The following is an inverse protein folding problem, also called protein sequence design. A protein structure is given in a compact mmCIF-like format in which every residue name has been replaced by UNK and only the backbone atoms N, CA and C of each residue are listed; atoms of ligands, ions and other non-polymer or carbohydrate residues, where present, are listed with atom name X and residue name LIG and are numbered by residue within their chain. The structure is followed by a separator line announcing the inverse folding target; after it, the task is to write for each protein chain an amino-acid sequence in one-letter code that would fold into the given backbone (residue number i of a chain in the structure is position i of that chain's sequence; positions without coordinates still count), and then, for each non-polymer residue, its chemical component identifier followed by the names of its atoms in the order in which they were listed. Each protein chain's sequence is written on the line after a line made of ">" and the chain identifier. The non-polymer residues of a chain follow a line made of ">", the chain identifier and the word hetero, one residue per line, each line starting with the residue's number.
data_IF_195618774965
#
_entry.id   IF_195618774965
#
_cell.length_a   1.000
_cell.length_b   1.000
_cell.length_c   1.000
_cell.angle_alpha   90.00
_cell.angle_beta   90.00
_cell.angle_gamma   90.00
#
_symmetry.space_group_name_H-M   'P 1'
#
loop_
_entity.id
_entity.type
_entity.pdbx_description
1 polymer ?
#
# COMPACT_ATOMS: atom_id res chain seq x y z
N UNK A 1 8.07 22.69 4.87
CA UNK A 1 8.08 21.17 5.40
C UNK A 1 6.67 20.57 4.25
N UNK A 2 6.68 20.05 3.27
CA UNK A 2 5.06 19.42 3.00
C UNK A 2 5.75 18.33 2.28
N UNK A 3 5.34 17.24 3.05
CA UNK A 3 5.55 15.94 2.95
C UNK A 3 5.14 15.42 1.66
N UNK A 4 6.14 14.27 1.07
CA UNK A 4 5.41 13.76 -0.56
C UNK A 4 4.16 12.53 0.41
N UNK A 5 2.58 13.61 0.51
CA UNK A 5 2.02 12.61 1.10
C UNK A 5 0.66 12.51 -0.12
N UNK A 6 0.74 11.90 -0.59
CA UNK A 6 -0.13 11.49 -1.44
C UNK A 6 -1.85 12.18 -0.87
N UNK A 7 -2.12 12.69 -1.43
CA UNK A 7 -3.44 13.69 -1.70
C UNK A 7 -4.63 12.74 -0.50
N UNK A 8 -5.72 13.14 -0.57
CA UNK A 8 -7.12 12.46 0.21
C UNK A 8 -7.41 11.31 -0.81
N UNK A 9 -7.50 10.01 -0.47
CA UNK A 9 -7.90 8.94 -1.41
C UNK A 9 -9.34 9.21 -1.55
N UNK A 10 -9.87 10.15 -0.87
CA UNK A 10 -11.23 10.42 -1.88
C UNK A 10 -11.39 10.65 -3.23
N UNK A 11 -10.43 11.64 -3.33
CA UNK A 11 -10.15 12.61 -4.57
C UNK A 11 -9.36 11.09 -5.65
N UNK A 12 -9.16 10.32 -5.02
CA UNK A 12 -8.62 9.21 -6.02
C UNK A 12 -9.52 7.99 -6.69
N UNK A 13 -10.29 8.46 -7.39
CA UNK A 13 -12.03 8.52 -8.09
C UNK A 13 -11.45 7.74 -9.85
N UNK A 14 -11.61 6.83 -9.70
CA UNK A 14 -11.44 6.14 -11.76
C UNK A 14 -13.31 6.41 -11.94
N UNK A 15 -13.72 7.09 -12.86
CA UNK A 15 -15.12 6.77 -13.23
C UNK A 15 -15.55 5.57 -13.08
N UNK A 16 -15.04 4.65 -14.26
CA UNK A 16 -15.59 3.42 -13.99
C UNK A 16 -15.64 3.03 -12.87
N UNK A 17 -14.73 2.87 -11.70
CA UNK A 17 -14.99 2.08 -10.66
C UNK A 17 -16.10 3.17 -9.29
N UNK A 18 -15.76 4.57 -9.53
CA UNK A 18 -16.84 4.81 -8.73
C UNK A 18 -18.07 4.42 -7.96
N UNK A 19 -18.69 3.54 -8.41
CA UNK A 19 -19.88 2.58 -7.92
C UNK A 19 -19.33 1.89 -7.11
N UNK A 20 -18.26 0.85 -7.82
CA UNK A 20 -17.54 -0.17 -6.45
C UNK A 20 -17.17 0.82 -5.19
N UNK A 21 -16.36 1.60 -5.59
CA UNK A 21 -15.83 2.66 -4.75
C UNK A 21 -16.50 2.75 -3.91
N UNK A 22 -18.22 3.49 -4.07
CA UNK A 22 -19.21 3.74 -2.81
C UNK A 22 -19.46 2.83 -2.38
N UNK A 23 -19.60 1.74 -3.18
CA UNK A 23 -20.03 0.55 -2.16
C UNK A 23 -19.38 0.21 -1.26
N UNK A 24 -17.92 -0.18 -1.29
CA UNK A 24 -16.59 -0.42 -0.95
C UNK A 24 -16.41 0.60 0.68
N UNK A 25 -16.73 1.85 0.43
CA UNK A 25 -16.78 2.94 1.47
C UNK A 25 -18.40 2.93 2.51
N UNK A 26 -18.92 2.81 1.59
CA UNK A 26 -20.23 2.28 2.38
C UNK A 26 -20.18 1.03 3.59
N UNK A 27 -19.84 -0.04 3.17
CA UNK A 27 -19.61 -0.91 3.66
C UNK A 27 -18.46 -0.77 5.04
N UNK A 28 -17.67 0.47 5.07
CA UNK A 28 -16.30 0.54 5.49
C UNK A 28 -16.99 1.64 6.83
N UNK A 29 -17.93 2.44 6.63
CA UNK A 29 -18.48 3.23 6.71
C UNK A 29 -19.32 2.77 8.18
N UNK A 30 -20.09 1.78 8.08
CA UNK A 30 -20.80 0.94 8.63
C UNK A 30 -20.51 0.99 10.34
N UNK A 31 -21.06 0.83 11.22
CA UNK A 31 -21.04 0.51 12.10
C UNK A 31 -20.86 -0.93 12.84
N UNK A 32 -19.62 -1.09 13.51
CA UNK A 32 -19.45 -2.55 13.59
C UNK A 32 -21.12 -3.17 14.83
N UNK A 33 -21.73 -3.82 14.39
CA UNK A 33 -22.89 -4.49 15.15
C UNK A 33 -22.19 -5.28 16.19
N UNK A 34 -20.65 -6.30 15.71
CA UNK A 34 -20.08 -6.64 17.29
C UNK A 34 -20.43 -5.67 18.34
N UNK A 35 -20.17 -4.41 18.36
CA UNK A 35 -19.50 -3.53 19.30
C UNK A 35 -21.20 -3.09 19.93
N UNK A 36 -22.11 -3.25 19.03
CA UNK A 36 -23.20 -2.52 19.20
C UNK A 36 -24.37 -3.81 19.90
N UNK A 37 -24.29 -5.07 19.87
CA UNK A 37 -24.48 -6.16 19.88
C UNK A 37 -24.07 -6.61 21.42
N UNK A 38 -22.72 -6.75 21.45
CA UNK A 38 -21.77 -6.96 22.62
C UNK A 38 -22.34 -6.11 24.04
N UNK A 39 -22.75 -4.78 23.63
CA UNK A 39 -22.60 -3.53 24.54
C UNK A 39 -24.59 -4.15 25.15
N UNK A 40 -25.10 -4.05 23.84
CA UNK A 40 -26.99 -3.99 24.16
C UNK A 40 -26.83 -5.63 25.16
N UNK A 41 -26.41 -6.78 24.69
CA UNK A 41 -26.12 -8.16 25.48
C UNK A 41 -25.72 -7.72 26.79
N UNK A 42 -24.30 -7.35 26.68
CA UNK A 42 -23.95 -6.85 28.23
C UNK A 42 -24.73 -5.95 29.43
N UNK A 43 -24.81 -4.85 28.50
CA UNK A 43 -26.45 -4.19 29.46
C UNK A 43 -27.50 -5.16 30.15
N UNK A 44 -28.11 -6.10 28.83
CA UNK A 44 -29.11 -6.82 29.05
C UNK A 44 -29.09 -7.88 30.35
N UNK A 45 -27.97 -8.98 29.68
CA UNK A 45 -27.47 -9.76 31.20
C UNK A 45 -26.65 -8.84 32.32
N UNK A 46 -26.18 -7.69 32.70
CA UNK A 46 -26.11 -6.58 33.63
C UNK A 46 -27.19 -6.48 34.48
N UNK A 47 -28.32 -5.63 33.75
CA UNK A 47 -30.06 -5.85 34.23
C UNK A 47 -30.97 -6.81 35.19
N UNK A 48 -30.40 -7.51 34.32
CA UNK A 48 -31.11 -9.30 34.57
C UNK A 48 -30.37 -9.74 35.91
N UNK A 49 -28.95 -9.57 35.94
CA UNK A 49 -27.94 -9.96 37.13
C UNK A 49 -28.63 -9.00 38.38
N UNK A 50 -29.05 -7.61 38.54
CA UNK A 50 -29.12 -7.16 39.60
C UNK A 50 -30.48 -7.66 40.20
N UNK A 51 -31.54 -8.14 39.44
CA UNK A 51 -32.62 -8.96 39.95
C UNK A 51 -32.12 -9.81 40.69
N UNK A 52 -30.78 -10.89 40.17
CA UNK A 52 -30.38 -12.37 40.87
C UNK A 52 -29.66 -11.98 41.97
N UNK A 53 -29.64 -11.12 42.85
CA UNK A 53 -28.92 -10.68 44.33
C UNK A 53 -27.19 -10.85 44.08
N UNK A 54 -27.30 -9.96 42.88
CA UNK A 54 -25.47 -9.35 43.00
C UNK A 54 -24.61 -10.10 42.02
N UNK A 55 -24.93 -11.06 40.71
CA UNK A 55 -24.55 -11.44 39.85
C UNK A 55 -24.69 -10.71 38.67
N UNK A 56 -24.52 -9.52 38.80
CA UNK A 56 -24.91 -8.61 37.39
C UNK A 56 -23.33 -8.67 37.29
N UNK A 57 -22.40 -8.31 37.53
CA UNK A 57 -21.09 -8.48 36.99
C UNK A 57 -20.99 -9.13 35.89
N UNK A 58 -21.00 -10.59 36.47
CA UNK A 58 -21.03 -12.04 35.85
C UNK A 58 -21.70 -12.04 34.39
N UNK A 59 -23.11 -11.96 35.20
CA UNK A 59 -24.06 -12.00 33.83
C UNK A 59 -23.82 -10.83 32.94
N UNK A 60 -23.81 -9.55 32.99
CA UNK A 60 -23.33 -8.69 32.07
C UNK A 60 -22.07 -9.29 31.21
N UNK A 61 -21.01 -9.53 31.94
CA UNK A 61 -19.65 -10.51 30.94
C UNK A 61 -19.82 -11.55 30.30
N UNK A 62 -20.76 -12.49 30.60
CA UNK A 62 -21.28 -13.70 30.22
C UNK A 62 -21.98 -13.55 28.59
N UNK A 63 -22.79 -12.35 28.97
CA UNK A 63 -23.76 -11.85 27.76
C UNK A 63 -22.75 -11.23 27.10
N UNK A 64 -22.12 -10.67 26.69
CA UNK A 64 -21.20 -9.84 26.20
C UNK A 64 -20.54 -10.81 25.42
N UNK A 65 -20.02 -11.77 25.24
CA UNK A 65 -19.35 -12.41 24.57
C UNK A 65 -19.92 -13.16 23.58
N UNK A 66 -20.94 -13.84 23.72
CA UNK A 66 -22.09 -14.02 22.91
C UNK A 66 -22.78 -12.95 22.10
N UNK A 67 -22.96 -11.91 22.52
CA UNK A 67 -23.94 -10.30 21.42
C UNK A 67 -22.47 -10.13 20.59
N UNK A 68 -20.67 -10.32 20.99
CA UNK A 68 -19.55 -9.93 20.25
C UNK A 68 -19.80 -11.00 19.15
N UNK A 69 -19.86 -12.07 19.46
CA UNK A 69 -19.73 -13.62 18.53
C UNK A 69 -21.08 -13.28 17.42
N UNK A 70 -22.16 -13.08 18.07
CA UNK A 70 -23.35 -12.89 17.19
C UNK A 70 -22.99 -11.53 15.80
N UNK A 71 -22.54 -10.48 16.96
CA UNK A 71 -22.79 -9.37 16.26
C UNK A 71 -21.62 -9.58 15.21
N UNK A 72 -19.89 -10.26 15.02
CA UNK A 72 -19.32 -10.58 14.45
C UNK A 72 -19.46 -11.49 12.90
N UNK A 73 -20.78 -11.99 13.67
CA UNK A 73 -20.90 -12.97 12.50
C UNK A 73 -21.92 -11.94 11.43
N UNK A 74 -22.48 -11.52 12.09
CA UNK A 74 -23.78 -10.46 11.07
C UNK A 74 -22.37 -9.57 10.24
N UNK A 75 -21.61 -8.82 10.89
CA UNK A 75 -20.85 -7.89 10.35
C UNK A 75 -19.71 -8.58 9.19
N UNK A 76 -19.61 -9.64 9.36
CA UNK A 76 -19.20 -10.57 8.31
C UNK A 76 -19.76 -10.71 6.97
N UNK A 77 -21.51 -10.20 7.06
CA UNK A 77 -21.92 -11.02 5.81
C UNK A 77 -22.13 -8.74 5.56
N UNK A 78 -22.34 -8.01 6.34
CA UNK A 78 -23.19 -6.69 6.05
C UNK A 78 -21.93 -5.43 5.55
N UNK A 79 -20.59 -5.99 5.65
CA UNK A 79 -19.52 -5.25 5.70
C UNK A 79 -18.34 -5.58 4.18
N UNK A 80 -18.82 -6.69 3.64
CA UNK A 80 -18.02 -6.91 2.95
C UNK A 80 -18.68 -6.99 1.36
N UNK A 81 -17.94 -6.15 0.58
CA UNK A 81 -18.01 -6.14 -0.97
C UNK A 81 -17.29 -7.18 -1.49
N UNK A 82 -18.22 -8.00 -2.35
CA UNK A 82 -17.15 -9.06 -3.13
C UNK A 82 -17.05 -8.68 -4.51
N UNK A 83 -15.80 -8.88 -5.20
CA UNK A 83 -15.06 -8.25 -5.85
C UNK A 83 -15.15 -9.83 -6.96
N UNK A 84 -15.21 -10.63 -8.03
CA UNK A 84 -15.27 -11.93 -8.57
C UNK A 84 -14.57 -11.20 -9.90
N UNK A 85 -13.62 -11.95 -9.73
CA UNK A 85 -12.51 -11.88 -11.13
C UNK A 85 -12.64 -13.19 -11.97
N UNK A 86 -13.45 -12.87 -13.24
CA UNK A 86 -13.44 -14.06 -14.18
C UNK A 86 -12.64 -13.05 -15.29
N UNK A 87 -10.85 -13.50 -15.43
CA UNK A 87 -9.92 -13.03 -16.16
C UNK A 87 -9.65 -13.65 -17.59
N UNK A 88 -9.50 -13.11 -18.86
CA UNK A 88 -9.49 -13.50 -19.79
C UNK A 88 -7.90 -14.38 -19.78
N UNK A 89 -7.73 -15.51 -20.55
CA UNK A 89 -6.15 -15.90 -20.23
C UNK A 89 -4.90 -15.05 -20.55
N UNK A 90 -5.13 -13.84 -21.38
CA UNK A 90 -3.95 -12.90 -21.79
C UNK A 90 -4.17 -11.77 -20.45
N UNK A 91 -5.51 -11.63 -19.72
CA UNK A 91 -5.31 -10.99 -18.85
C UNK A 91 -4.75 -11.51 -17.06
N UNK A 92 -5.27 -13.10 -17.07
CA UNK A 92 -4.81 -13.57 -16.00
C UNK A 92 -2.85 -13.95 -16.55
N UNK A 93 -2.81 -13.88 -17.61
CA UNK A 93 -1.02 -14.05 -18.09
C UNK A 93 -0.51 -12.74 -17.53
N UNK A 94 -1.09 -11.65 -17.83
CA UNK A 94 -0.73 -10.27 -17.67
C UNK A 94 -0.62 -10.31 -16.36
N UNK A 95 -1.85 -10.45 -15.30
CA UNK A 95 -1.72 -10.33 -13.92
C UNK A 95 -0.71 -11.47 -13.24
N UNK A 96 -0.40 -12.51 -13.87
CA UNK A 96 0.57 -13.53 -13.37
C UNK A 96 1.94 -13.01 -13.37
N UNK A 97 2.04 -12.57 -14.17
CA UNK A 97 3.33 -11.68 -14.22
C UNK A 97 3.73 -10.19 -13.33
N UNK A 98 2.84 -9.57 -12.79
CA UNK A 98 2.53 -8.08 -12.18
C UNK A 98 2.68 -9.07 -10.66
N UNK A 99 2.03 -10.09 -10.29
CA UNK A 99 2.47 -10.94 -9.22
C UNK A 99 4.13 -11.60 -8.86
N UNK A 100 4.14 -12.01 -10.15
CA UNK A 100 5.80 -12.80 -10.01
C UNK A 100 6.90 -11.88 -9.71
N UNK A 101 6.40 -10.62 -10.48
CA UNK A 101 7.52 -9.50 -10.50
C UNK A 101 7.48 -8.88 -8.60
N UNK A 102 6.31 -8.81 -8.25
CA UNK A 102 6.04 -8.85 -6.75
C UNK A 102 6.46 -9.46 -5.75
N UNK A 103 6.97 -10.42 -5.99
CA UNK A 103 7.45 -11.51 -5.30
C UNK A 103 8.91 -11.57 -5.34
N UNK A 104 9.47 -10.68 -6.31
CA UNK A 104 10.85 -10.24 -6.21
C UNK A 104 11.66 -9.31 -5.89
N UNK A 105 10.25 -8.30 -5.91
CA UNK A 105 10.28 -7.17 -4.61
C UNK A 105 10.15 -7.56 -3.36
N UNK A 106 9.69 -8.55 -3.17
CA UNK A 106 9.40 -9.11 -1.51
C UNK A 106 10.62 -9.45 -1.64
N UNK A 107 11.46 -10.31 -2.01
CA UNK A 107 12.63 -10.83 -1.96
C UNK A 107 13.70 -10.25 -2.32
N UNK A 108 13.50 -8.96 -1.65
CA UNK A 108 15.00 -8.09 -1.10
C UNK A 108 14.74 -8.51 0.26
N UNK A 109 16.41 -8.40 1.14
CA UNK A 109 16.72 -7.99 2.23
C UNK A 109 16.01 -6.82 3.26
N UNK A 110 16.54 -5.38 2.59
CA UNK A 110 15.93 -4.62 2.94
C UNK A 110 14.72 -4.02 1.88
N UNK A 111 13.21 -3.45 2.54
CA UNK A 111 12.53 -2.82 1.84
C UNK A 111 12.10 -1.70 2.61
N UNK A 112 12.00 -0.37 2.05
CA UNK A 112 11.44 1.06 3.01
C UNK A 112 10.67 1.92 2.01
N UNK A 113 9.53 2.60 2.98
CA UNK A 113 8.67 3.84 2.32
C UNK A 113 9.92 4.55 2.52
N UNK A 114 9.79 5.53 1.93
CA UNK A 114 10.39 7.16 1.76
C UNK A 114 9.54 7.96 2.43
N UNK A 115 9.56 8.85 3.14
CA UNK A 115 8.76 9.90 3.52
C UNK A 115 9.72 11.14 2.74
N UNK A 116 9.95 11.53 1.84
CA UNK A 116 10.72 13.11 0.86
C UNK A 116 9.57 13.57 1.34
N UNK A 117 10.42 14.89 1.77
CA UNK A 117 9.97 16.56 2.22
C UNK A 117 10.10 17.20 0.63
N UNK A 118 8.87 17.68 0.09
CA UNK A 118 8.46 18.05 -1.30
C UNK A 118 8.15 17.19 -2.33
N UNK A 119 7.50 17.97 -2.95
CA UNK A 119 7.32 17.70 -4.65
C UNK A 119 8.20 17.18 -5.37
N UNK A 120 8.59 16.15 -5.31
CA UNK A 120 9.48 15.45 -6.47
C UNK A 120 8.97 15.91 -7.58
N UNK A 121 8.63 16.60 -8.28
CA UNK A 121 7.76 16.54 -9.54
C UNK A 121 8.76 15.96 -10.96
N UNK A 122 9.95 15.77 -10.98
CA UNK A 122 11.09 15.59 -11.76
C UNK A 122 11.98 14.62 -11.04
N UNK A 123 12.19 13.53 -11.78
CA UNK A 123 13.02 12.75 -11.84
C UNK A 123 15.02 13.89 -11.79
N UNK A 124 14.89 14.53 -12.06
CA UNK A 124 15.88 15.18 -12.20
C UNK A 124 15.87 15.74 -10.71
N UNK A 125 15.01 16.26 -9.80
CA UNK A 125 15.25 17.22 -9.03
C UNK A 125 15.25 15.65 -7.56
N UNK A 126 14.81 14.43 -8.07
CA UNK A 126 15.32 13.16 -7.53
C UNK A 126 16.29 13.06 -7.51
N UNK A 127 17.33 12.86 -8.55
CA UNK A 127 18.77 12.45 -9.43
C UNK A 127 19.75 13.41 -7.88
N UNK A 128 19.03 14.73 -7.66
CA UNK A 128 20.11 15.41 -7.40
C UNK A 128 19.96 15.73 -5.69
N UNK A 129 19.04 15.16 -5.24
CA UNK A 129 18.33 14.89 -3.84
C UNK A 129 19.01 13.51 -3.11
N UNK A 130 19.01 12.18 -4.62
CA UNK A 130 19.48 11.26 -3.69
C UNK A 130 21.04 10.88 -4.31
N UNK A 131 21.59 12.01 -3.68
CA UNK A 131 22.87 12.19 -3.70
C UNK A 131 23.27 11.31 -2.23
N UNK A 132 24.31 10.79 -1.87
CA UNK A 132 24.64 10.42 -0.47
C UNK A 132 24.49 10.96 0.77
N UNK A 133 22.96 11.17 1.36
CA UNK A 133 22.43 12.24 1.85
C UNK A 133 21.83 11.08 3.27
N UNK A 134 22.30 11.32 4.23
CA UNK A 134 22.04 10.66 5.63
C UNK A 134 20.33 11.15 5.97
N UNK A 135 19.74 12.10 5.34
CA UNK A 135 18.47 12.88 5.86
C UNK A 135 17.34 12.11 5.36
N UNK A 136 17.00 11.02 4.99
CA UNK A 136 16.08 10.57 3.71
C UNK A 136 15.27 9.85 5.29
N UNK A 137 14.16 10.23 5.57
CA UNK A 137 13.56 9.50 6.83
C UNK A 137 12.72 7.86 5.80
N UNK A 138 13.67 6.88 5.99
CA UNK A 138 12.87 5.76 5.44
C UNK A 138 12.59 4.55 6.68
N UNK A 139 11.27 4.12 6.55
CA UNK A 139 10.99 3.64 7.39
C UNK A 139 10.21 2.21 6.33
N UNK A 140 10.69 1.06 7.24
CA UNK A 140 10.74 -0.34 7.15
C UNK A 140 9.32 -0.61 6.07
N UNK A 141 9.18 -1.06 5.12
CA UNK A 141 7.72 -1.39 5.22
C UNK A 141 7.62 -2.89 4.11
N UNK A 142 6.14 -3.23 4.51
CA UNK A 142 5.32 -4.36 3.88
C UNK A 142 4.86 -4.58 2.96
N UNK A 143 5.35 -5.54 2.53
CA UNK A 143 5.04 -6.18 0.83
C UNK A 143 4.43 -7.53 1.55
N UNK A 144 3.38 -7.71 1.00
CA UNK A 144 2.39 -9.21 1.18
C UNK A 144 1.78 -9.32 0.20
N UNK A 145 0.82 -10.60 -0.15
CA UNK A 145 -0.30 -10.55 -0.44
C UNK A 145 -1.39 -10.94 0.56
N UNK A 146 -2.04 -9.87 -0.02
CA UNK A 146 -3.10 -9.50 0.93
C UNK A 146 -4.47 -8.85 0.62
N UNK A 147 -5.92 -9.19 1.24
CA UNK A 147 -6.93 -8.52 1.05
C UNK A 147 -7.48 -7.74 1.94
N UNK A 148 -8.00 -6.80 1.41
CA UNK A 148 -8.81 -5.02 2.36
C UNK A 148 -9.85 -5.74 3.27
N UNK A 149 -9.86 -5.64 4.54
CA UNK A 149 -10.89 -6.15 5.22
C UNK A 149 -12.39 -6.38 5.03
N UNK A 150 -12.91 -5.30 4.31
CA UNK A 150 -14.25 -4.81 3.89
C UNK A 150 -14.15 -5.79 2.41
N UNK A 151 -13.32 -6.41 1.53
CA UNK A 151 -13.45 -6.86 0.10
C UNK A 151 -13.35 -8.59 0.64
N UNK A 152 -13.48 -8.97 -0.46
CA UNK A 152 -13.56 -10.69 -0.36
C UNK A 152 -13.41 -10.86 -2.09
N UNK A 153 -12.29 -11.44 -2.49
CA UNK A 153 -12.23 -11.91 -3.71
C UNK A 153 -11.31 -13.14 -4.18
N UNK A 154 -11.67 -13.85 -5.07
CA UNK A 154 -11.15 -15.28 -5.62
C UNK A 154 -9.69 -14.90 -5.85
N UNK A 155 -9.35 -13.61 -6.58
CA UNK A 155 -7.59 -13.45 -6.18
C UNK A 155 -7.49 -12.80 -4.96
N UNK A 156 -5.91 -12.69 -4.68
CA UNK A 156 -5.38 -12.17 -3.73
C UNK A 156 -4.01 -11.28 -4.31
N UNK A 157 -4.58 -10.29 -4.17
CA UNK A 157 -3.46 -8.81 -4.71
C UNK A 157 -2.36 -9.20 -4.01
N UNK A 158 -0.77 -8.69 -4.59
CA UNK A 158 0.35 -8.07 -3.97
C UNK A 158 -0.53 -6.34 -3.57
N UNK A 159 0.21 -6.35 -2.17
CA UNK A 159 0.06 -5.19 -1.87
C UNK A 159 1.28 -4.88 -0.33
N UNK A 160 1.51 -3.33 -0.89
CA UNK A 160 2.31 -2.39 -0.68
C UNK A 160 1.94 -1.33 0.86
N UNK A 161 2.42 -1.44 1.84
CA UNK A 161 2.34 -0.58 2.58
C UNK A 161 3.16 1.04 2.59
N UNK A 162 2.58 1.96 2.55
CA UNK A 162 3.57 3.28 2.17
C UNK A 162 2.56 3.89 3.20
N UNK A 163 3.75 4.38 4.17
CA UNK A 163 3.29 5.58 5.36
C UNK A 163 1.89 5.32 5.91
N UNK A 164 0.57 6.05 6.06
CA UNK A 164 -0.85 5.65 6.28
C UNK A 164 -1.11 4.83 5.62
N UNK A 165 -1.32 4.59 4.18
CA UNK A 165 -1.69 4.04 3.06
C UNK A 165 -1.40 2.71 2.87
N UNK A 166 -2.43 1.42 2.12
CA UNK A 166 -1.34 0.25 1.85
C UNK A 166 -2.30 0.37 -0.01
N UNK A 167 -1.61 0.05 -0.69
CA UNK A 167 -1.83 0.14 -2.24
C UNK A 167 -1.92 -1.77 -2.59
N UNK A 168 -3.63 -1.84 -2.91
CA UNK A 168 -3.23 -3.29 -3.51
C UNK A 168 -3.33 -3.55 -4.94
N UNK A 169 -2.74 -4.36 -5.25
CA UNK A 169 -2.69 -3.92 -6.91
C UNK A 169 -3.85 -4.82 -7.57
N UNK A 170 -5.26 -4.77 -7.86
CA UNK A 170 -5.77 -5.93 -8.17
C UNK A 170 -5.80 -5.94 -9.63
N UNK A 171 -6.43 -7.22 -10.33
CA UNK A 171 -6.31 -7.15 -11.75
C UNK A 171 -6.67 -5.65 -12.99
N UNK A 172 -7.38 -4.93 -12.18
CA UNK A 172 -8.11 -4.02 -13.49
C UNK A 172 -7.76 -2.76 -12.63
N UNK A 173 -7.08 -2.51 -11.37
CA UNK A 173 -6.69 -1.36 -10.74
C UNK A 173 -5.83 -1.25 -9.72
N UNK A 174 -5.49 -0.34 -8.74
CA UNK A 174 -4.69 -0.20 -7.87
C UNK A 174 -5.38 0.64 -6.56
N UNK A 175 -5.97 -0.55 -5.80
CA UNK A 175 -6.67 0.24 -4.64
C UNK A 175 -6.23 0.76 -3.54
N UNK A 176 -6.41 1.87 -3.26
CA UNK A 176 -5.41 2.66 -2.16
C UNK A 176 -6.52 2.39 -0.91
N UNK A 177 -6.08 1.91 -0.04
CA UNK A 177 -6.65 2.33 1.72
C UNK A 177 -6.05 3.21 2.50
N UNK A 178 -7.01 4.20 2.77
CA UNK A 178 -6.01 5.12 4.07
C UNK A 178 -7.35 5.07 5.31
N UNK A 179 -6.48 4.65 6.18
CA UNK A 179 -7.50 4.16 7.39
C UNK A 179 -8.97 3.91 7.33
N UNK A 180 -10.23 4.40 7.04
CA UNK A 180 -11.68 3.80 6.73
C UNK A 180 -11.99 4.27 5.67
N UNK A 181 -10.86 4.83 4.33
CA UNK A 181 -11.48 5.40 3.58
C UNK A 181 -11.05 4.37 2.13
N UNK A 182 -11.41 4.50 0.87
CA UNK A 182 -10.36 3.82 0.13
C UNK A 182 -10.95 4.49 -0.98
N UNK A 183 -9.67 4.21 -1.67
CA UNK A 183 -9.74 5.44 -3.50
C UNK A 183 -9.10 4.61 -4.40
N UNK A 184 -9.23 4.63 -5.92
CA UNK A 184 -9.17 3.74 -7.21
C UNK A 184 -8.17 4.30 -8.07
N UNK A 185 -7.29 3.67 -8.32
CA UNK A 185 -6.16 4.62 -9.18
C UNK A 185 -5.77 3.45 -10.53
N UNK A 186 -6.93 3.34 -11.49
CA UNK A 186 -6.69 2.93 -12.80
C UNK A 186 -5.80 2.42 -13.36
N UNK A 187 -4.73 1.58 -14.05
CA UNK A 187 -3.42 1.60 -14.69
C UNK A 187 -3.26 2.24 -15.82
N UNK A 188 -4.20 2.83 -16.22
CA UNK A 188 -3.92 3.70 -17.27
C UNK A 188 -3.33 5.24 -16.81
N UNK A 189 -3.82 5.09 -15.25
CA UNK A 189 -3.11 6.72 -14.94
C UNK A 189 -2.29 6.61 -13.76
N UNK A 190 -1.86 5.57 -13.57
CA UNK A 190 -0.23 4.89 -12.55
C UNK A 190 0.50 5.29 -13.25
N UNK A 191 1.64 6.00 -12.93
CA UNK A 191 2.64 6.33 -13.49
C UNK A 191 3.65 5.74 -12.36
N UNK A 192 4.70 5.15 -13.03
CA UNK A 192 6.05 4.29 -12.40
C UNK A 192 7.16 4.69 -12.80
N UNK A 193 8.07 5.37 -12.37
CA UNK A 193 9.30 5.24 -12.48
C UNK A 193 10.49 4.99 -11.37
N UNK A 194 10.98 4.26 -12.19
CA UNK A 194 12.55 3.77 -10.88
C UNK A 194 13.77 4.08 -11.46
N UNK A 195 14.78 4.13 -10.46
CA UNK A 195 16.36 4.56 -10.72
C UNK A 195 17.34 4.13 -9.34
N UNK A 196 18.46 3.54 -9.60
CA UNK A 196 19.30 3.54 -8.92
C UNK A 196 19.53 4.75 -7.83
N UNK A 197 19.62 4.38 -6.39
CA UNK A 197 19.55 5.62 -5.27
C UNK A 197 20.73 4.91 -4.70
N UNK A 198 21.98 5.84 -3.74
CA UNK A 198 23.03 5.82 -2.96
C UNK A 198 22.47 6.12 -1.93
N UNK A 199 22.25 5.51 -0.79
CA UNK A 199 22.63 5.39 0.79
C UNK A 199 23.82 4.92 1.75
N UNK A 200 23.82 6.20 2.79
CA UNK A 200 24.85 5.87 3.24
C UNK A 200 24.59 5.22 4.87
N UNK A 201 24.73 3.59 5.25
CA UNK A 201 24.02 3.13 5.91
C UNK A 201 24.69 3.48 7.57
N UNK A 202 24.35 3.64 8.46
CA UNK A 202 24.62 3.97 9.38
C UNK A 202 24.77 2.79 10.14
N UNK A 203 23.70 1.48 10.37
CA UNK A 203 23.20 0.33 10.53
C UNK A 203 23.91 -0.76 10.05
N UNK A 204 23.51 -2.02 10.49
CA UNK A 204 23.71 -3.08 9.53
C UNK A 204 23.04 -3.29 7.94
N UNK A 205 24.44 -3.34 7.00
CA UNK A 205 23.88 -3.48 5.78
C UNK A 205 23.14 -5.15 5.41
N UNK A 206 21.69 -4.59 4.86
CA UNK A 206 21.12 -5.30 4.02
C UNK A 206 22.25 -6.83 3.18
N UNK A 207 21.99 -7.89 3.49
CA UNK A 207 22.74 -8.94 2.75
C UNK A 207 23.05 -8.79 1.16
N UNK A 208 22.31 -8.28 0.92
CA UNK A 208 21.61 -8.27 -0.50
C UNK A 208 22.29 -7.20 -1.11
N UNK A 209 22.63 -6.12 -0.10
CA UNK A 209 22.85 -4.59 -0.49
C UNK A 209 24.66 -4.93 -1.53
N UNK A 210 24.45 -3.67 -2.48
CA UNK A 210 25.54 -3.58 -3.53
C UNK A 210 26.70 -2.58 -2.39
N UNK A 211 27.77 -2.49 -1.80
CA UNK A 211 28.54 -1.45 -1.44
C UNK A 211 29.03 -0.44 -2.56
N UNK A 212 28.81 0.33 -3.19
CA UNK A 212 29.57 0.86 -3.90
C UNK A 212 30.61 1.67 -3.59
N UNK A 213 30.95 2.55 -2.23
CA UNK A 213 31.67 3.13 -1.88
C UNK A 213 31.64 3.40 -0.22
N UNK A 214 32.84 4.18 0.44
CA UNK A 214 32.69 4.55 1.87
C UNK A 214 33.11 5.38 2.08
N UNK A 215 32.18 6.37 2.72
CA UNK A 215 32.48 7.87 3.49
C UNK A 215 32.64 7.60 5.27
N UNK A 216 33.08 8.90 5.54
CA UNK A 216 33.10 8.98 7.04
C UNK A 216 32.01 8.62 7.63
N UNK A 217 31.87 8.92 9.19
CA UNK A 217 30.59 8.85 9.82
C UNK A 217 30.48 10.43 9.95
N UNK A 218 31.52 11.05 10.40
CA UNK A 218 31.94 12.61 10.18
C UNK A 218 32.63 13.36 9.01
N UNK A 219 32.15 13.53 8.00
CA UNK A 219 33.44 14.03 6.90
C UNK A 219 33.38 15.63 7.29
N UNK A 220 34.75 15.47 7.16
CA UNK A 220 35.15 17.13 6.83
C UNK A 220 34.63 17.65 5.69
N UNK A 221 35.08 19.15 5.40
CA UNK A 221 34.74 19.46 3.62
C UNK A 221 35.13 18.91 2.63
N UNK A 222 36.40 17.92 2.70
CA UNK A 222 37.59 17.21 1.51
C UNK A 222 36.91 16.22 1.24
N UNK A 223 35.73 15.93 2.37
CA UNK A 223 35.22 14.27 2.10
C UNK A 223 36.17 13.41 3.09
N UNK A 224 37.45 13.56 3.58
CA UNK A 224 37.73 12.89 5.28
C UNK A 224 37.71 12.67 6.26
N UNK A 225 38.13 11.94 6.85
CA UNK A 225 37.94 12.33 8.61
C UNK A 225 37.61 13.67 9.67
N UNK A 226 37.30 13.80 10.12
CA UNK A 226 37.40 14.96 10.79
C UNK A 226 37.84 14.38 12.38
N UNK A 227 39.13 15.21 12.07
CA UNK A 227 39.65 14.59 13.77
C UNK A 227 39.05 14.93 14.83
N UNK A 228 38.11 15.77 14.84
CA UNK A 228 37.43 16.83 16.34
C UNK A 228 36.53 15.15 16.69
N UNK A 229 36.29 14.23 15.67
CA UNK A 229 35.16 13.23 16.83
C UNK A 229 36.39 12.07 16.92
N UNK A 230 36.07 11.29 18.26
CA UNK A 230 37.01 10.59 18.76
C UNK A 230 36.96 9.29 17.99
N UNK A 231 35.20 8.82 17.52
CA UNK A 231 34.55 7.57 17.01
C UNK A 231 34.20 8.05 15.46
N UNK A 232 35.16 8.39 14.63
CA UNK A 232 34.60 8.28 13.29
C UNK A 232 35.38 7.63 11.90
N UNK A 233 34.39 6.20 12.48
CA UNK A 233 34.28 5.02 11.50
C UNK A 233 34.10 5.45 9.60
N UNK A 234 34.64 4.41 9.13
CA UNK A 234 33.94 4.42 7.47
C UNK A 234 32.66 3.74 7.84
N UNK A 235 31.77 4.05 7.09
CA UNK A 235 30.72 3.57 7.05
C UNK A 235 29.98 3.37 5.63
N UNK A 236 29.41 2.68 5.36
CA UNK A 236 29.51 2.07 3.57
C UNK A 236 28.59 2.97 3.27
N UNK A 237 28.48 3.18 1.54
CA UNK A 237 27.76 3.46 0.53
C UNK A 237 26.80 2.62 0.02
N UNK A 238 25.66 2.22 -0.12
CA UNK A 238 24.66 0.88 -0.60
C UNK A 238 24.06 2.20 -1.75
N UNK A 239 24.08 1.11 -2.78
CA UNK A 239 23.34 1.31 -3.51
C UNK A 239 21.94 0.16 -3.90
N UNK A 240 20.90 0.82 -3.61
CA UNK A 240 19.80 0.37 -3.89
C UNK A 240 18.71 1.38 -4.71
N UNK A 241 17.65 0.87 -5.18
CA UNK A 241 16.60 0.95 -6.23
C UNK A 241 15.93 1.47 -5.55
N UNK A 242 14.97 2.82 -6.14
CA UNK A 242 13.91 3.62 -5.72
C UNK A 242 12.94 3.45 -6.75
N UNK A 243 12.00 2.91 -6.37
CA UNK A 243 10.42 2.87 -7.03
C UNK A 243 9.31 3.34 -6.64
N UNK A 244 9.30 4.63 -7.80
CA UNK A 244 7.84 5.77 -7.29
C UNK A 244 6.36 5.24 -8.22
N UNK A 245 5.73 5.21 -7.08
CA UNK A 245 3.88 5.68 -7.52
C UNK A 245 3.43 7.14 -8.13
N UNK A 246 3.36 7.23 -8.93
CA UNK A 246 2.27 8.21 -9.29
C UNK A 246 1.12 8.31 -9.84
N UNK A 247 0.41 9.18 -9.91
CA UNK A 247 -1.40 9.64 -9.90
C UNK A 247 -1.65 10.94 -10.11
N UNK A 248 -2.48 11.46 -11.54
CA UNK A 248 -3.15 12.93 -11.91
C UNK A 248 -4.09 13.01 -10.86
N UNK A 249 -4.43 11.51 -9.80
CA UNK A 249 -5.54 11.95 -9.01
C UNK A 249 -4.92 11.98 -7.21
N UNK A 250 -3.30 11.99 -7.46
CA UNK A 250 -2.55 12.72 -5.98
C UNK A 250 -1.84 11.22 -5.55
N UNK A 251 -1.69 10.00 -6.25
CA UNK A 251 -1.30 9.50 -5.30
C UNK A 251 0.27 9.83 -6.09
N UNK A 252 0.97 9.65 -4.50
CA UNK A 252 2.88 10.42 -4.99
C UNK A 252 3.28 9.46 -3.47
N UNK A 253 3.72 8.02 -4.03
CA UNK A 253 4.70 7.24 -2.57
C UNK A 253 5.72 6.60 -3.47
N UNK A 254 6.65 6.61 -2.63
CA UNK A 254 8.30 6.23 -3.02
C UNK A 254 8.50 5.40 -1.64
N UNK A 255 8.85 4.09 -2.40
CA UNK A 255 9.40 2.95 -2.05
C UNK A 255 11.01 2.36 -2.23
N UNK A 256 11.52 2.17 -1.74
CA UNK A 256 13.12 1.94 -2.06
C UNK A 256 13.77 0.37 -1.46
N UNK A 257 14.24 -0.46 -2.35
CA UNK A 257 14.81 -1.83 -2.21
C UNK A 257 16.13 -2.12 -2.22
N UNK A 258 16.31 -2.79 -1.48
CA UNK A 258 18.24 -3.27 -0.97
C UNK A 258 19.05 -3.65 -2.55
N UNK A 259 18.11 -4.66 -3.22
CA UNK A 259 18.59 -4.68 -4.77
C UNK A 259 18.18 -3.69 -5.99
N UNK A 260 19.24 -3.87 -7.04
CA UNK A 260 18.75 -3.44 -8.35
C UNK A 260 18.38 -4.06 -8.90
N UNK A 261 18.18 -3.36 -10.20
CA UNK A 261 17.31 -4.38 -11.24
C UNK A 261 16.25 -4.73 -10.88
N UNK A 262 15.43 -4.70 -9.89
CA UNK A 262 14.54 -5.32 -9.25
C UNK A 262 12.98 -5.01 -9.61
N UNK A 263 12.95 -3.54 -9.81
CA UNK A 263 11.66 -2.85 -10.13
C UNK A 263 11.26 -2.86 -11.83
N UNK A 264 12.32 -2.75 -12.37
CA UNK A 264 11.71 -2.97 -13.98
C UNK A 264 10.07 -4.00 -14.14
N UNK A 265 11.03 -5.08 -13.99
CA UNK A 265 9.52 -6.26 -14.44
C UNK A 265 8.41 -5.75 -13.57
N UNK A 266 8.32 -5.54 -12.65
CA UNK A 266 7.07 -4.94 -11.98
C UNK A 266 6.14 -3.76 -12.76
N UNK A 267 7.37 -2.43 -13.20
CA UNK A 267 6.74 -1.59 -14.01
C UNK A 267 6.60 -2.01 -15.32
N UNK A 268 7.00 -2.90 -15.80
CA UNK A 268 6.50 -3.70 -17.03
C UNK A 268 4.86 -4.02 -17.44
N UNK A 269 5.23 -4.48 -16.09
CA UNK A 269 3.89 -5.81 -15.75
C UNK A 269 2.52 -4.82 -15.16
N UNK A 270 2.38 -4.14 -14.62
CA UNK A 270 1.97 -2.81 -14.76
C UNK A 270 1.67 -1.88 -15.98
N UNK A 271 2.32 -1.75 -16.76
CA UNK A 271 2.58 -0.80 -17.96
C UNK A 271 1.71 -1.95 -19.11
N UNK A 272 1.79 -3.53 -18.70
CA UNK A 272 1.50 -4.12 -19.64
C UNK A 272 -0.43 -3.99 -19.64
N UNK A 273 -0.95 -4.59 -18.18
CA UNK A 273 -1.95 -4.18 -17.65
C UNK A 273 -2.80 -2.88 -17.65
N UNK A 274 -2.55 -1.84 -17.70
CA UNK A 274 -2.48 -0.88 -18.69
C UNK A 274 -3.28 -0.67 -20.10
N UNK A 275 -2.58 -1.24 -20.80
CA UNK A 275 -2.15 -1.48 -22.42
C UNK A 275 -3.70 -2.38 -22.15
N UNK A 276 -3.91 -3.44 -21.98
CA UNK A 276 -4.88 -4.38 -21.86
C UNK A 276 -6.11 -3.74 -21.34
N UNK A 277 -6.68 -2.83 -20.51
CA UNK A 277 -7.82 -2.56 -20.43
C UNK A 277 -7.97 -1.10 -21.25
N UNK A 278 -6.74 -0.87 -21.46
CA UNK A 278 -6.94 0.60 -22.94
C UNK A 278 -7.70 -0.44 -24.01
N UNK A 279 -7.50 -1.54 -24.24
CA UNK A 279 -7.85 -1.71 -25.67
C UNK A 279 -9.54 -2.62 -25.33
N UNK A 280 -9.35 -3.14 -24.28
CA UNK A 280 -11.12 -3.87 -23.99
C UNK A 280 -11.76 -2.71 -24.24
N UNK A 281 -11.74 -1.26 -23.56
CA UNK A 281 -12.65 -0.41 -23.19
C UNK A 281 -12.52 0.23 -25.04
N UNK A 282 -11.79 0.67 -25.50
CA UNK A 282 -11.78 0.47 -27.09
C UNK A 282 -12.88 -0.28 -27.64
N UNK A 283 -12.36 -1.34 -27.66
CA UNK A 283 -13.38 -2.38 -28.50
C UNK A 283 -15.13 -2.37 -28.06
N UNK A 284 -15.33 -2.39 -26.76
CA UNK A 284 -16.32 -1.99 -26.20
C UNK A 284 -17.15 -0.57 -27.21
N UNK A 285 -16.63 0.80 -26.83
CA UNK A 285 -16.65 1.87 -27.91
C UNK A 285 -17.32 1.49 -29.38
N UNK A 286 -16.54 1.11 -30.12
CA UNK A 286 -16.60 0.41 -31.37
C UNK A 286 -17.45 -0.44 -31.59
N UNK A 287 -17.92 -1.14 -31.23
CA UNK A 287 -19.33 -2.29 -30.93
C UNK A 287 -20.27 -1.51 -30.22
N UNK A 288 -20.66 -0.58 -29.90
CA UNK A 288 -21.81 0.13 -29.68
C UNK A 288 -22.17 0.76 -31.25
N UNK A 289 -21.01 1.51 -31.50
CA UNK A 289 -21.32 2.59 -32.62
C UNK A 289 -21.97 2.04 -33.60
N UNK A 290 -21.58 0.56 -34.05
CA UNK A 290 -21.93 -0.15 -34.55
C UNK A 290 -23.59 -1.10 -34.26
N UNK A 291 -23.77 -0.75 -33.48
CA UNK A 291 -25.32 -1.31 -33.31
C UNK A 291 -26.68 -0.16 -32.88
N UNK A 292 -25.82 1.20 -33.73
CA UNK A 292 -26.82 2.53 -33.27
C UNK A 292 -27.72 2.79 -34.84
N UNK A 293 -26.64 2.12 -36.11
CA UNK A 293 -27.66 2.22 -37.44
C UNK A 293 -28.80 1.11 -38.22
#
# INVERSE_FOLDING_TARGET
>A
MREIESRDVVEMRDETFANVLDEINARQSQTRLSVALAVLFGIAGFLAGTKLGGAAPVLGIGAFVPGMLIGKWFDSYRRVSVLYYDLEKDAEAAYGRLVGAFETLTGCAGRWHVAADGKIEDLTAWKRNAGASMLVDKKPTTLTSSLPKVVRSNVTPPSIHVGRQVLFFMPDLVLVKDGNRYGAVGYADLQTQFAPSNFIETGKVPSDAEIVSYTWAHPNKNGGPDKRFKDNRQIPVCRYEALRFSSPSGLNELVEFSKTNVSQPFCQALSALAQLHRSSDRQFTTRNAHTRE
#
